data_IF_216872660618
#
_entry.id   IF_216872660618
#
_cell.length_a   1.000
_cell.length_b   1.000
_cell.length_c   1.000
_cell.angle_alpha   90.00
_cell.angle_beta   90.00
_cell.angle_gamma   90.00
#
_symmetry.space_group_name_H-M   'P 1'
#
loop_
_entity.id
_entity.type
_entity.pdbx_description
1 polymer ?
#
# COMPACT_ATOMS: atom_id res chain seq x y z
N UNK A 1 -0.54 -13.14 -9.57
CA UNK A 1 -0.60 -12.81 -7.73
C UNK A 1 0.38 -11.65 -8.20
N UNK A 2 -0.54 -10.23 -7.42
CA UNK A 2 0.50 -9.12 -7.98
C UNK A 2 1.92 -9.35 -6.99
N UNK A 3 3.15 -9.22 -6.82
CA UNK A 3 4.49 -8.88 -6.19
C UNK A 3 5.15 -8.01 -6.84
N UNK A 4 4.99 -6.70 -6.11
CA UNK A 4 5.81 -6.14 -6.33
C UNK A 4 7.22 -6.01 -5.98
N UNK A 5 8.34 -5.38 -6.30
CA UNK A 5 9.78 -5.89 -6.03
C UNK A 5 10.57 -4.55 -5.98
N UNK A 6 11.00 -4.07 -4.35
CA UNK A 6 11.79 -2.85 -4.68
C UNK A 6 12.95 -3.12 -4.33
N UNK A 7 13.76 -3.23 -5.59
CA UNK A 7 15.33 -2.89 -5.38
C UNK A 7 16.03 -1.90 -4.69
N UNK A 8 16.82 -1.75 -3.78
CA UNK A 8 17.96 -0.78 -3.63
C UNK A 8 18.60 -0.85 -3.31
N UNK A 9 19.73 0.06 -2.80
CA UNK A 9 20.88 -0.37 -2.09
C UNK A 9 21.41 0.75 -0.81
N UNK A 10 20.87 0.12 0.68
CA UNK A 10 20.93 0.02 1.88
C UNK A 10 21.81 0.76 2.01
N UNK A 11 23.37 0.90 1.72
CA UNK A 11 23.93 1.89 1.82
C UNK A 11 24.16 3.67 1.42
N UNK A 12 22.90 3.00 0.34
CA UNK A 12 22.57 4.64 -0.49
C UNK A 12 21.13 5.11 -0.74
N UNK A 13 20.06 4.54 -0.63
CA UNK A 13 18.71 4.84 -0.48
C UNK A 13 17.61 4.48 0.28
N UNK A 14 18.22 3.83 1.68
CA UNK A 14 17.03 2.90 2.26
C UNK A 14 16.08 3.59 3.11
N UNK A 15 15.82 4.84 3.08
CA UNK A 15 15.34 6.32 3.34
C UNK A 15 14.32 5.99 2.45
N UNK A 16 14.88 6.19 1.36
CA UNK A 16 13.68 6.70 0.07
C UNK A 16 13.56 5.64 -0.45
N UNK A 17 13.64 4.22 -0.60
CA UNK A 17 12.77 3.18 -0.78
C UNK A 17 12.24 2.78 -0.02
N UNK A 18 12.21 2.67 1.47
CA UNK A 18 10.94 2.45 2.77
C UNK A 18 10.26 3.74 2.34
N UNK A 19 10.46 4.99 2.21
CA UNK A 19 9.24 5.51 2.15
C UNK A 19 8.38 4.93 0.67
N UNK A 20 9.08 4.79 -0.52
CA UNK A 20 7.92 4.12 -1.94
C UNK A 20 7.36 2.95 -1.05
N UNK A 21 8.23 2.40 -0.73
CA UNK A 21 7.49 0.70 0.42
C UNK A 21 5.93 1.44 0.37
N UNK A 22 6.13 1.82 1.65
CA UNK A 22 4.73 2.43 2.72
C UNK A 22 4.39 3.08 1.63
N UNK A 23 4.30 3.63 0.76
CA UNK A 23 3.14 4.33 -0.28
C UNK A 23 2.41 3.00 -0.97
N UNK A 24 3.32 1.51 -1.51
CA UNK A 24 2.86 1.19 -2.17
C UNK A 24 2.27 0.20 -1.42
N UNK A 25 2.65 -0.04 -0.44
CA UNK A 25 1.97 -1.17 0.42
C UNK A 25 0.56 -0.46 0.92
N UNK A 26 0.71 0.62 1.24
CA UNK A 26 -1.17 1.18 1.25
C UNK A 26 -2.14 1.21 0.43
N UNK A 27 -1.31 0.91 -1.10
CA UNK A 27 -2.24 0.90 -2.25
C UNK A 27 -2.71 -0.69 -2.84
N UNK A 28 -1.63 -1.36 -3.04
CA UNK A 28 -1.24 -2.50 -2.97
C UNK A 28 -1.39 -3.93 -2.02
N UNK A 29 -1.73 -3.37 -0.63
CA UNK A 29 -1.07 -4.23 0.48
C UNK A 29 0.45 -4.71 0.45
N UNK A 30 0.96 -4.81 1.82
CA UNK A 30 2.05 -5.36 2.40
C UNK A 30 2.25 -6.72 2.06
N UNK A 31 1.20 -8.04 1.71
CA UNK A 31 1.72 -8.96 0.90
C UNK A 31 1.90 -9.40 -0.57
N UNK A 32 2.16 -8.05 -0.87
CA UNK A 32 2.20 -7.63 -3.00
C UNK A 32 3.16 -6.75 -2.77
N UNK A 33 4.02 -6.25 -2.00
CA UNK A 33 5.31 -5.27 -1.80
C UNK A 33 6.34 -6.29 -1.22
N UNK A 34 7.53 -6.28 -2.18
CA UNK A 34 8.66 -7.14 -1.30
C UNK A 34 9.67 -5.98 -1.47
N UNK A 35 9.99 -5.61 0.05
CA UNK A 35 11.47 -5.28 0.11
C UNK A 35 12.34 -5.70 0.67
N UNK A 36 13.58 -5.80 0.71
CA UNK A 36 14.77 -6.21 1.40
C UNK A 36 14.71 -8.00 1.11
N UNK A 37 15.37 -8.42 0.59
CA UNK A 37 15.82 -9.96 1.41
C UNK A 37 16.69 -10.85 1.96
N UNK A 38 16.97 -9.62 3.11
CA UNK A 38 17.49 -10.09 4.58
C UNK A 38 16.61 -11.28 4.96
N UNK A 39 15.68 -11.68 4.79
CA UNK A 39 14.96 -12.83 5.08
C UNK A 39 14.98 -14.21 4.05
N UNK A 40 16.53 -14.17 3.95
CA UNK A 40 16.95 -15.37 3.08
C UNK A 40 17.01 -16.28 4.23
N UNK A 41 15.97 -17.70 4.67
CA UNK A 41 15.87 -19.30 5.33
C UNK A 41 17.47 -19.56 5.14
N UNK A 42 17.62 -19.85 6.79
CA UNK A 42 19.04 -20.61 6.79
C UNK A 42 19.10 -21.66 5.91
N UNK A 43 20.74 -22.03 5.34
CA UNK A 43 20.63 -23.10 4.36
C UNK A 43 20.05 -22.92 2.69
N UNK A 44 19.34 -22.14 2.12
CA UNK A 44 18.59 -21.60 0.98
C UNK A 44 19.96 -21.19 0.38
N UNK A 45 20.18 -21.71 -0.43
CA UNK A 45 20.88 -21.13 -2.20
C UNK A 45 20.29 -19.43 -2.04
N UNK A 46 21.07 -18.39 -1.26
CA UNK A 46 19.87 -17.49 -1.72
C UNK A 46 20.07 -17.10 -2.97
N UNK A 47 21.19 -17.13 -3.99
CA UNK A 47 20.83 -17.09 -5.39
C UNK A 47 19.42 -17.58 -5.74
N UNK A 48 19.04 -18.90 -5.88
CA UNK A 48 17.91 -19.38 -6.07
C UNK A 48 17.30 -18.55 -5.21
N UNK A 49 16.64 -18.30 -4.16
CA UNK A 49 15.94 -17.50 -3.24
C UNK A 49 15.66 -15.79 -3.70
N UNK A 50 16.50 -15.40 -4.32
CA UNK A 50 16.64 -14.00 -5.01
C UNK A 50 16.27 -14.00 -6.43
N UNK A 51 16.73 -15.09 -6.88
CA UNK A 51 16.14 -15.54 -8.47
C UNK A 51 14.43 -16.12 -8.51
N UNK A 52 14.27 -16.77 -7.25
CA UNK A 52 12.60 -16.80 -7.60
C UNK A 52 11.73 -15.87 -6.33
N UNK A 53 12.20 -15.01 -5.55
CA UNK A 53 11.49 -13.99 -5.74
C UNK A 53 11.15 -13.09 -6.69
N UNK A 54 12.53 -12.75 -7.32
CA UNK A 54 11.93 -12.06 -8.59
C UNK A 54 10.84 -12.37 -9.67
N UNK A 55 11.53 -13.82 -10.17
CA UNK A 55 10.47 -14.35 -10.95
C UNK A 55 9.36 -14.48 -10.61
N UNK A 56 8.85 -14.35 -9.46
CA UNK A 56 7.46 -14.08 -9.18
C UNK A 56 6.52 -12.17 -8.96
N UNK A 57 7.09 -11.47 -9.52
CA UNK A 57 7.22 -10.00 -9.61
C UNK A 57 6.55 -10.07 -11.09
N UNK A 58 6.14 -9.51 -11.14
CA UNK A 58 5.20 -8.58 -12.15
C UNK A 58 6.03 -7.12 -12.75
N UNK A 59 6.57 -6.63 -11.41
CA UNK A 59 6.77 -5.21 -11.17
C UNK A 59 8.32 -4.72 -10.69
N UNK A 60 9.13 -4.92 -11.08
CA UNK A 60 10.34 -4.43 -9.69
C UNK A 60 10.57 -2.84 -10.20
N UNK A 61 10.92 -2.26 -9.37
CA UNK A 61 11.07 -1.07 -8.88
C UNK A 61 12.89 -1.07 -8.62
N UNK A 62 13.26 -0.22 -9.13
CA UNK A 62 14.65 0.06 -8.92
C UNK A 62 15.10 1.40 -8.68
N UNK A 63 15.38 1.52 -7.48
CA UNK A 63 15.93 2.88 -6.26
C UNK A 63 16.99 2.94 -6.96
N UNK A 64 17.46 4.15 -7.56
CA UNK A 64 18.97 4.40 -8.17
C UNK A 64 19.70 5.79 -6.99
N UNK A 65 20.34 6.17 -6.16
CA UNK A 65 20.14 7.34 -5.18
C UNK A 65 21.90 7.71 -5.76
N UNK A 66 22.01 8.81 -4.93
CA UNK A 66 23.21 9.64 -5.31
C UNK A 66 24.43 8.53 -5.56
N UNK A 67 24.98 7.54 -4.76
CA UNK A 67 25.87 6.91 -4.61
C UNK A 67 25.86 5.79 -5.09
N UNK A 68 25.05 5.29 -5.64
CA UNK A 68 24.33 4.18 -6.65
C UNK A 68 25.52 3.45 -7.31
N UNK A 69 26.24 3.68 -8.07
CA UNK A 69 27.34 3.41 -8.67
C UNK A 69 28.64 3.36 -8.37
N UNK A 70 28.85 4.38 -7.19
CA UNK A 70 30.24 4.66 -6.08
C UNK A 70 30.15 4.43 -5.31
N UNK A 71 29.02 2.99 -4.70
CA UNK A 71 29.39 2.21 -3.46
C UNK A 71 30.43 1.45 -3.95
N UNK A 72 31.70 1.01 -2.90
CA UNK A 72 32.60 0.10 -3.31
C UNK A 72 32.82 -1.02 -1.64
N UNK A 73 33.28 -2.21 -2.72
CA UNK A 73 33.54 -3.22 -1.15
C UNK A 73 34.64 -2.67 -0.65
N UNK A 74 34.96 -3.52 0.45
CA UNK A 74 36.22 -4.04 1.17
C UNK A 74 37.80 -3.84 0.04
N UNK A 75 37.47 -4.67 -1.02
CA UNK A 75 38.53 -4.52 -2.08
C UNK A 75 38.66 -2.69 -2.56
N UNK A 76 37.88 -2.05 -2.69
CA UNK A 76 37.77 -0.72 -3.09
C UNK A 76 37.13 -0.98 -4.76
N UNK A 77 36.77 -2.03 -5.08
CA UNK A 77 36.23 -1.94 -6.25
C UNK A 77 34.31 -1.91 -6.70
N UNK A 78 34.03 -0.96 -7.19
CA UNK A 78 32.87 -0.83 -7.33
C UNK A 78 32.02 -1.84 -7.15
N UNK A 79 30.92 -2.32 -5.90
CA UNK A 79 30.26 -3.26 -6.02
C UNK A 79 29.31 -3.86 -7.18
N UNK A 80 28.99 -2.49 -8.08
CA UNK A 80 27.97 -2.91 -9.20
C UNK A 80 28.74 -3.87 -10.25
N UNK A 81 29.67 -3.73 -10.16
CA UNK A 81 30.53 -4.51 -11.11
C UNK A 81 31.28 -6.08 -10.13
N UNK A 82 30.88 -6.22 -9.50
CA UNK A 82 30.74 -7.15 -8.32
C UNK A 82 29.71 -8.56 -9.44
N UNK A 83 29.90 -9.20 -10.27
CA UNK A 83 28.83 -10.23 -10.24
C UNK A 83 28.05 -10.95 -9.14
N UNK A 84 28.67 -10.97 -8.02
CA UNK A 84 28.17 -11.29 -6.43
C UNK A 84 27.05 -9.96 -6.03
N UNK A 85 27.15 -9.57 -6.29
CA UNK A 85 26.06 -8.44 -5.21
C UNK A 85 24.82 -8.26 -5.70
N UNK A 86 24.05 -8.45 -4.94
CA UNK A 86 22.70 -8.61 -4.63
C UNK A 86 21.81 -7.30 -5.19
N UNK A 87 22.33 -6.53 -5.52
CA UNK A 87 21.39 -5.38 -6.46
C UNK A 87 21.19 -5.67 -7.92
N UNK A 88 22.63 -5.90 -8.70
CA UNK A 88 23.19 -6.61 -9.84
C UNK A 88 22.22 -7.53 -10.06
N UNK A 89 22.60 -9.01 -9.80
CA UNK A 89 22.06 -9.95 -9.45
C UNK A 89 20.16 -9.61 -9.76
N UNK A 90 19.88 -9.04 -9.08
CA UNK A 90 18.29 -9.03 -8.93
C UNK A 90 17.33 -7.99 -10.32
N UNK A 91 18.86 -6.95 -10.43
CA UNK A 91 18.26 -6.74 -11.77
C UNK A 91 18.61 -7.16 -12.97
N UNK A 92 19.71 -7.95 -13.76
CA UNK A 92 19.87 -8.82 -14.18
C UNK A 92 18.90 -10.04 -14.17
N UNK A 93 18.21 -10.24 -13.21
CA UNK A 93 17.12 -11.82 -13.05
C UNK A 93 15.97 -10.95 -13.24
N UNK A 94 15.20 -9.60 -13.33
CA UNK A 94 14.28 -8.85 -13.70
C UNK A 94 14.78 -8.54 -15.26
N UNK A 95 15.96 -8.23 -15.60
CA UNK A 95 15.82 -8.32 -17.30
C UNK A 95 16.17 -9.18 -18.08
N UNK A 96 16.48 -10.55 -17.65
CA UNK A 96 16.44 -12.00 -18.28
C UNK A 96 15.25 -12.20 -18.19
N UNK A 97 13.91 -12.26 -17.02
CA UNK A 97 12.48 -12.79 -17.31
C UNK A 97 11.73 -11.14 -17.29
N UNK A 98 12.10 -10.57 -18.34
CA UNK A 98 11.19 -9.33 -19.27
C UNK A 98 10.40 -8.96 -18.17
N UNK A 99 10.71 -9.20 -16.83
CA UNK A 99 9.63 -8.25 -15.92
C UNK A 99 9.91 -6.57 -16.06
N UNK A 100 8.64 -6.00 -15.97
CA UNK A 100 8.97 -4.66 -16.37
C UNK A 100 9.62 -3.58 -15.17
N UNK A 101 10.73 -2.95 -15.48
CA UNK A 101 11.68 -2.21 -14.80
C UNK A 101 11.05 -0.48 -14.80
N UNK A 102 11.00 0.02 -13.24
CA UNK A 102 10.43 0.88 -13.51
C UNK A 102 11.71 2.11 -12.56
N UNK A 103 13.16 2.36 -13.28
CA UNK A 103 13.65 3.44 -11.82
C UNK A 103 13.06 4.70 -11.26
N UNK A 104 13.39 4.59 -10.08
CA UNK A 104 12.93 5.85 -9.52
C UNK A 104 13.99 6.19 -8.88
N UNK A 105 14.35 7.81 -8.67
CA UNK A 105 15.27 8.53 -8.62
C UNK A 105 14.89 9.85 -7.41
N UNK A 106 15.98 10.27 -6.83
CA UNK A 106 15.92 11.43 -5.80
C UNK A 106 16.03 12.69 -7.11
N UNK A 107 15.21 13.76 -7.29
CA UNK A 107 14.88 14.84 -8.13
C UNK A 107 17.15 15.13 -8.26
N UNK A 108 17.70 14.89 -7.94
CA UNK A 108 18.84 15.58 -8.19
C UNK A 108 20.16 14.14 -8.83
N UNK A 109 19.27 13.21 -8.73
CA UNK A 109 19.94 11.56 -9.20
C UNK A 109 19.41 11.50 -10.84
N UNK A 110 20.57 11.54 -11.69
CA UNK A 110 20.44 11.45 -13.24
C UNK A 110 20.65 9.59 -13.62
N UNK A 111 20.10 9.41 -14.29
CA UNK A 111 19.85 7.67 -14.50
C UNK A 111 21.59 7.83 -14.95
N UNK A 112 22.00 6.62 -15.02
CA UNK A 112 23.15 5.84 -15.32
C UNK A 112 23.14 5.76 -16.59
N UNK A 113 24.54 6.38 -17.28
CA UNK A 113 24.96 6.20 -18.76
C UNK A 113 25.21 4.65 -18.99
N UNK A 114 25.17 4.24 -19.99
CA UNK A 114 25.30 2.66 -20.40
C UNK A 114 26.84 2.50 -20.12
N UNK A 115 27.81 3.38 -20.75
CA UNK A 115 29.16 3.03 -20.30
C UNK A 115 29.63 2.98 -19.18
N UNK A 116 28.30 3.31 -17.93
CA UNK A 116 28.76 3.37 -16.38
C UNK A 116 28.15 1.57 -16.27
N UNK A 117 27.81 1.18 -16.69
CA UNK A 117 26.92 -0.29 -16.22
C UNK A 117 27.96 -0.77 -16.70
N UNK A 118 28.01 -2.35 -15.99
CA UNK A 118 28.26 -3.38 -16.68
C UNK A 118 27.15 -3.76 -17.45
N UNK A 119 27.92 -5.03 -18.61
CA UNK A 119 27.13 -5.33 -19.89
C UNK A 119 25.85 -5.73 -19.71
N UNK A 120 25.40 -6.68 -19.10
CA UNK A 120 24.40 -7.48 -18.51
C UNK A 120 23.12 -6.43 -17.85
N UNK A 121 23.89 -5.13 -17.70
CA UNK A 121 22.86 -4.23 -16.86
C UNK A 121 22.06 -2.77 -17.77
N UNK A 122 22.99 -2.65 -19.14
CA UNK A 122 23.06 -1.30 -19.97
C UNK A 122 21.94 -1.43 -20.28
N UNK A 123 20.93 -2.44 -20.65
CA UNK A 123 19.16 -2.46 -20.82
C UNK A 123 18.76 -1.77 -19.65
N UNK A 124 18.99 -1.37 -18.55
CA UNK A 124 18.61 -0.04 -17.61
C UNK A 124 18.48 1.12 -17.39
N UNK A 125 19.90 1.43 -18.14
CA UNK A 125 19.99 2.93 -19.03
C UNK A 125 19.18 3.79 -19.74
N UNK A 126 17.90 2.76 -20.56
CA UNK A 126 17.63 2.78 -21.76
C UNK A 126 15.65 3.09 -20.53
N UNK A 127 15.53 2.57 -19.65
CA UNK A 127 14.27 2.86 -19.02
C UNK A 127 14.07 3.78 -18.95
N UNK A 128 12.98 4.41 -18.57
CA UNK A 128 12.46 5.57 -18.37
C UNK A 128 11.89 5.57 -16.62
N UNK A 129 12.55 6.86 -16.16
CA UNK A 129 12.73 6.56 -14.84
C UNK A 129 11.62 7.71 -14.20
N UNK A 130 10.77 7.58 -13.13
CA UNK A 130 10.46 8.24 -12.27
C UNK A 130 11.36 9.39 -11.27
N UNK A 131 11.69 10.53 -11.80
CA UNK A 131 12.15 11.45 -10.82
C UNK A 131 11.04 12.08 -9.77
N UNK A 132 11.34 11.75 -8.30
CA UNK A 132 10.66 12.32 -7.24
C UNK A 132 11.88 13.12 -5.90
N UNK A 133 11.07 14.36 -5.87
CA UNK A 133 11.62 15.24 -4.82
C UNK A 133 11.75 14.50 -3.38
N UNK A 134 11.92 15.24 -2.32
CA UNK A 134 11.98 14.83 -1.22
C UNK A 134 10.81 15.96 -0.35
N UNK A 135 10.77 16.74 -1.16
CA UNK A 135 9.37 17.51 -1.00
C UNK A 135 8.25 17.64 0.02
N UNK A 136 7.13 18.42 0.55
CA UNK A 136 6.37 17.68 1.32
C UNK A 136 5.50 17.31 0.40
N UNK A 137 5.22 17.34 -0.60
CA UNK A 137 4.32 16.86 -1.91
C UNK A 137 5.04 14.82 -2.61
N UNK A 138 5.90 14.77 -1.84
CA UNK A 138 6.84 13.49 -1.93
C UNK A 138 5.33 12.10 -2.58
N UNK A 139 4.58 12.37 -1.54
CA UNK A 139 3.44 11.01 -1.88
C UNK A 139 2.52 11.48 -3.06
N UNK A 140 2.11 12.27 -3.28
CA UNK A 140 2.06 12.80 -4.67
C UNK A 140 2.93 12.46 -6.00
N UNK A 141 3.93 12.86 -5.79
CA UNK A 141 4.60 12.52 -6.87
C UNK A 141 5.30 11.17 -7.11
N UNK A 142 4.67 10.37 -6.19
CA UNK A 142 3.96 8.35 -6.82
C UNK A 142 2.92 8.27 -7.41
N UNK A 143 1.97 9.39 -7.94
CA UNK A 143 0.80 8.83 -8.01
C UNK A 143 0.93 8.00 -9.37
N UNK A 144 2.22 8.82 -10.55
CA UNK A 144 2.36 8.15 -12.00
C UNK A 144 3.16 6.82 -11.48
N UNK A 145 3.98 6.40 -10.59
CA UNK A 145 4.45 5.40 -10.43
C UNK A 145 3.19 4.12 -9.83
N UNK A 146 2.30 4.65 -8.99
CA UNK A 146 1.14 3.34 -8.55
C UNK A 146 0.11 3.62 -9.77
N UNK A 147 -0.26 4.41 -10.62
CA UNK A 147 -1.01 3.90 -11.73
C UNK A 147 -0.47 3.07 -12.70
N UNK A 148 0.88 3.24 -13.07
CA UNK A 148 1.46 2.54 -13.91
C UNK A 148 1.51 1.15 -13.46
N UNK A 149 1.94 0.78 -12.33
CA UNK A 149 2.15 -0.32 -11.34
C UNK A 149 0.45 -1.22 -11.06
N UNK A 150 -0.50 -0.51 -11.01
CA UNK A 150 -1.98 -0.74 -11.46
C UNK A 150 -1.90 -1.42 -12.58
N UNK A 151 -1.97 -0.63 -13.77
CA UNK A 151 -1.82 -1.01 -15.24
C UNK A 151 -1.51 -2.42 -15.31
N UNK A 152 0.01 -2.52 -14.83
CA UNK A 152 0.82 -3.67 -15.63
C UNK A 152 -0.12 -4.62 -14.38
N UNK A 153 -0.26 -4.49 -13.53
CA UNK A 153 -0.67 -5.66 -12.38
C UNK A 153 -2.26 -6.08 -13.12
N UNK A 154 -3.00 -5.10 -13.43
CA UNK A 154 -4.52 -5.11 -13.71
C UNK A 154 -4.70 -6.43 -15.26
N UNK A 155 -2.94 -6.59 -16.17
CA UNK A 155 -2.65 -7.46 -17.13
C UNK A 155 -2.74 -8.78 -16.84
N UNK A 156 -2.05 -8.91 -15.73
CA UNK A 156 -1.84 -10.38 -15.50
C UNK A 156 -2.69 -11.19 -14.43
N UNK A 157 -4.08 -10.40 -14.14
CA UNK A 157 -5.20 -11.06 -13.45
C UNK A 157 -5.67 -12.01 -14.53
N UNK A 158 -5.86 -14.06 -14.18
CA UNK A 158 -6.61 -14.62 -15.16
C UNK A 158 -8.46 -13.93 -15.55
N UNK A 159 -8.85 -13.59 -16.73
CA UNK A 159 -9.70 -13.48 -17.36
C UNK A 159 -11.22 -15.15 -16.72
N UNK A 160 -10.82 -15.87 -15.24
CA UNK A 160 -11.58 -16.76 -14.92
C UNK A 160 -12.81 -16.09 -14.45
N UNK A 161 -12.82 -14.64 -14.14
CA UNK A 161 -14.02 -14.26 -13.37
C UNK A 161 -15.32 -13.54 -14.20
N UNK A 162 -15.56 -13.63 -15.81
CA UNK A 162 -16.33 -13.32 -16.58
C UNK A 162 -16.76 -14.28 -17.81
N UNK A 163 -17.08 -15.48 -17.25
CA UNK A 163 -18.42 -16.19 -17.96
C UNK A 163 -18.29 -17.65 -16.76
N UNK A 164 -19.55 -16.88 -16.28
CA UNK A 164 -20.81 -17.84 -15.72
C UNK A 164 -21.71 -17.08 -15.48
N UNK A 165 -22.73 -16.71 -16.05
CA UNK A 165 -24.24 -16.81 -16.29
C UNK A 165 -24.90 -16.14 -17.80
N UNK A 166 -24.81 -17.36 -18.46
CA UNK A 166 -26.36 -17.54 -19.74
C UNK A 166 -25.80 -18.08 -20.89
N UNK A 167 -26.77 -19.17 -20.68
CA UNK A 167 -26.69 -19.77 -22.38
C UNK A 167 -28.38 -20.01 -22.09
N UNK A 168 -29.17 -20.16 -22.99
CA UNK A 168 -28.88 -20.15 -24.47
C UNK A 168 -30.23 -19.53 -25.16
N UNK A 169 -29.72 -18.86 -26.57
CA UNK A 169 -30.49 -18.06 -27.77
C UNK A 169 -31.91 -18.34 -27.91
N UNK A 170 -32.51 -16.89 -27.68
CA UNK A 170 -33.32 -17.14 -28.61
C UNK A 170 -33.51 -16.00 -29.41
N UNK A 171 -33.62 -15.60 -30.88
CA UNK A 171 -34.51 -14.26 -31.83
C UNK A 171 -34.81 -13.61 -31.42
N UNK A 172 -35.06 -12.23 -31.70
CA UNK A 172 -35.42 -11.27 -32.44
C UNK A 172 -35.12 -10.17 -32.74
N UNK A 173 -34.77 -9.45 -33.67
CA UNK A 173 -35.13 -8.06 -34.33
C UNK A 173 -35.46 -6.69 -33.31
N UNK A 174 -34.47 -6.07 -33.75
CA UNK A 174 -34.50 -5.09 -34.10
C UNK A 174 -35.71 -3.29 -33.88
N UNK A 175 -35.12 -2.35 -33.54
CA UNK A 175 -35.76 -1.06 -33.76
C UNK A 175 -36.24 -0.80 -32.24
N UNK A 176 -35.33 0.85 -31.90
CA UNK A 176 -36.08 1.73 -32.14
C UNK A 176 -34.62 2.96 -32.27
N UNK A 177 -35.15 3.68 -33.17
CA UNK A 177 -34.26 5.05 -33.41
C UNK A 177 -34.85 6.21 -32.68
N UNK A 178 -33.40 6.88 -32.36
CA UNK A 178 -33.45 8.47 -32.51
C UNK A 178 -34.63 8.96 -31.12
N UNK A 179 -34.15 9.63 -30.16
CA UNK A 179 -34.36 10.82 -29.98
C UNK A 179 -33.42 11.16 -29.57
N UNK A 180 -32.02 12.35 -29.88
CA UNK A 180 -32.59 13.96 -29.96
C UNK A 180 -31.54 14.31 -29.27
N UNK A 181 -30.79 15.60 -29.22
CA UNK A 181 -30.05 16.57 -28.92
C UNK A 181 -30.28 16.90 -27.07
N UNK A 182 -29.15 17.94 -26.75
CA UNK A 182 -29.17 18.79 -25.76
C UNK A 182 -28.89 18.38 -24.78
N UNK A 183 -27.35 18.33 -23.61
CA UNK A 183 -27.31 19.66 -23.21
C UNK A 183 -26.28 18.97 -22.63
N UNK A 184 -24.89 20.16 -22.71
CA UNK A 184 -24.12 20.49 -21.80
C UNK A 184 -24.63 20.77 -20.28
N UNK A 185 -24.27 19.63 -18.97
CA UNK A 185 -24.73 20.32 -17.86
C UNK A 185 -23.30 19.63 -16.96
N UNK A 186 -22.49 20.76 -16.71
CA UNK A 186 -21.28 21.16 -15.44
C UNK A 186 -22.46 20.71 -14.14
N UNK A 187 -22.22 19.84 -13.28
CA UNK A 187 -22.90 19.46 -12.05
C UNK A 187 -22.10 19.19 -11.07
N UNK A 188 -21.78 19.80 -10.44
CA UNK A 188 -21.19 19.64 -8.90
C UNK A 188 -21.32 18.27 -7.57
N UNK A 189 -20.95 17.89 -7.04
CA UNK A 189 -21.38 17.14 -6.20
C UNK A 189 -21.44 15.67 -6.63
N UNK A 190 -21.17 14.62 -5.82
CA UNK A 190 -20.32 14.79 -4.35
C UNK A 190 -20.41 13.40 -4.00
N UNK A 191 -18.79 13.93 -3.25
CA UNK A 191 -18.35 12.86 -2.01
C UNK A 191 -19.43 12.34 -1.47
N UNK A 192 -19.98 10.74 -1.65
CA UNK A 192 -20.99 10.22 -0.82
C UNK A 192 -20.35 10.42 0.74
N UNK A 193 -20.76 11.23 1.42
CA UNK A 193 -20.80 11.28 2.99
C UNK A 193 -20.60 10.32 4.02
N UNK A 194 -21.16 8.95 3.45
CA UNK A 194 -21.54 7.90 3.78
C UNK A 194 -20.61 7.08 4.31
N UNK A 195 -19.25 7.33 3.68
CA UNK A 195 -17.98 6.51 3.83
C UNK A 195 -17.52 7.35 4.47
N UNK A 196 -17.10 8.24 5.00
CA UNK A 196 -16.47 9.19 6.17
C UNK A 196 -17.13 8.81 7.26
N UNK A 197 -18.50 9.12 7.07
CA UNK A 197 -19.41 8.83 8.44
C UNK A 197 -19.20 7.53 9.16
N UNK A 198 -18.69 6.36 8.56
CA UNK A 198 -18.54 5.40 9.34
C UNK A 198 -17.24 5.26 9.98
N UNK A 199 -16.16 5.70 9.76
CA UNK A 199 -15.00 6.14 10.35
C UNK A 199 -15.27 7.13 11.76
N UNK A 200 -15.44 8.20 11.49
CA UNK A 200 -15.68 8.86 12.22
C UNK A 200 -16.80 8.22 13.86
N UNK A 201 -17.53 7.36 13.65
CA UNK A 201 -18.00 7.06 14.46
C UNK A 201 -17.08 5.87 15.78
N UNK A 202 -16.36 5.27 15.60
CA UNK A 202 -15.20 4.68 15.62
C UNK A 202 -14.18 5.42 16.65
N UNK A 203 -13.65 6.45 15.83
CA UNK A 203 -12.67 7.60 16.17
C UNK A 203 -13.59 7.75 17.45
N UNK A 204 -14.52 8.39 17.45
CA UNK A 204 -15.36 8.80 18.70
C UNK A 204 -15.63 7.85 19.70
N UNK A 205 -15.49 7.05 19.47
CA UNK A 205 -16.03 5.37 20.45
C UNK A 205 -14.32 5.30 21.29
N UNK A 206 -13.58 5.25 20.02
CA UNK A 206 -11.92 4.62 20.85
C UNK A 206 -11.71 5.86 21.65
N UNK A 207 -12.07 7.46 21.62
CA UNK A 207 -11.47 8.57 21.94
C UNK A 207 -11.99 8.90 23.52
N UNK A 208 -13.42 8.47 23.28
CA UNK A 208 -14.51 8.25 24.77
C UNK A 208 -13.68 6.96 25.95
N UNK A 209 -13.39 6.07 25.03
CA UNK A 209 -13.02 4.73 26.00
C UNK A 209 -11.50 5.02 26.36
N UNK A 210 -10.76 5.55 25.68
CA UNK A 210 -9.68 5.83 26.18
C UNK A 210 -9.40 6.94 27.52
N UNK A 211 -10.31 7.81 27.22
CA UNK A 211 -10.96 9.19 28.11
C UNK A 211 -11.17 8.22 29.15
N UNK A 212 -12.02 7.45 29.42
CA UNK A 212 -12.71 6.73 30.55
C UNK A 212 -11.30 6.06 30.98
N UNK A 213 -10.68 5.14 29.91
CA UNK A 213 -9.33 4.48 30.95
C UNK A 213 -8.57 5.69 31.82
N UNK A 214 -8.11 6.83 30.80
CA UNK A 214 -7.23 7.76 31.80
C UNK A 214 -8.03 8.41 33.22
N UNK A 215 -9.73 8.71 33.27
CA UNK A 215 -10.05 9.15 34.19
C UNK A 215 -10.33 8.16 35.14
N UNK A 216 -10.23 6.38 35.08
CA UNK A 216 -10.66 5.42 35.84
C UNK A 216 -9.19 5.16 36.52
N UNK A 217 -8.13 5.39 35.87
CA UNK A 217 -6.23 5.15 36.25
C UNK A 217 -6.26 6.31 37.06
N UNK A 218 -6.50 7.83 37.05
CA UNK A 218 -6.14 8.62 37.42
C UNK A 218 -6.93 8.62 39.02
N UNK A 219 -8.12 8.60 39.12
CA UNK A 219 -9.07 8.15 39.96
C UNK A 219 -8.38 7.01 40.95
N UNK A 220 -7.90 6.04 40.72
CA UNK A 220 -7.21 4.80 41.18
C UNK A 220 -5.95 5.26 41.87
N UNK A 221 -5.02 6.39 41.19
CA UNK A 221 -3.51 7.26 41.48
C UNK A 221 -3.71 8.12 42.61
N UNK A 222 -5.04 8.70 42.48
CA UNK A 222 -4.88 9.89 43.29
C UNK A 222 -5.02 9.66 44.46
N UNK A 223 -4.89 10.17 45.10
CA UNK A 223 -5.04 9.44 46.82
C UNK A 223 -5.96 10.54 47.58
N UNK A 224 -7.53 9.63 46.80
CA UNK A 224 -8.77 10.31 47.73
C UNK A 224 -8.74 9.62 49.03
N UNK A 225 -9.00 10.78 50.26
CA UNK A 225 -8.77 10.15 51.34
C UNK A 225 -10.26 9.42 51.90
N UNK A 226 -9.69 8.42 52.32
CA UNK A 226 -10.84 6.89 52.76
C UNK A 226 -12.59 7.13 52.98
N UNK A 227 -12.28 8.57 53.36
CA UNK A 227 -13.55 9.09 54.21
C UNK A 227 -14.42 9.61 53.08
N UNK A 228 -14.22 9.60 51.58
CA UNK A 228 -15.54 9.74 50.78
C UNK A 228 -15.37 8.63 49.89
N UNK A 229 -14.33 7.32 49.72
CA UNK A 229 -15.36 6.06 49.30
C UNK A 229 -16.29 5.37 50.05
N UNK A 230 -17.32 6.16 49.98
CA UNK A 230 -18.61 5.62 49.93
C UNK A 230 -19.53 4.71 48.90
N UNK A 231 -20.25 4.09 49.40
CA UNK A 231 -21.10 3.40 47.86
C UNK A 231 -22.11 3.45 47.19
N UNK A 232 -21.89 5.14 46.71
CA UNK A 232 -22.38 5.98 46.25
C UNK A 232 -22.00 6.09 44.91
N UNK A 233 -20.27 6.61 44.83
CA UNK A 233 -19.84 6.53 43.66
C UNK A 233 -19.62 4.98 43.25
N UNK A 234 -19.69 3.87 43.71
CA UNK A 234 -20.04 2.55 42.83
C UNK A 234 -21.05 2.09 42.44
N UNK A 235 -22.40 2.62 43.24
CA UNK A 235 -23.53 2.52 43.02
C UNK A 235 -23.47 3.86 41.69
N UNK A 236 -22.74 4.96 41.46
CA UNK A 236 -23.25 5.64 40.13
C UNK A 236 -22.80 5.48 39.01
N UNK A 237 -21.08 4.62 39.16
CA UNK A 237 -20.70 3.94 38.16
C UNK A 237 -21.40 2.67 37.62
N UNK A 238 -21.62 1.94 38.37
CA UNK A 238 -22.51 0.61 38.10
C UNK A 238 -24.10 1.42 36.94
N UNK A 239 -24.58 2.32 37.91
CA UNK A 239 -25.79 2.80 37.03
C UNK A 239 -25.18 3.72 35.78
N UNK A 240 -24.14 3.68 35.44
CA UNK A 240 -23.68 4.76 33.93
C UNK A 240 -23.35 3.72 33.13
N UNK A 241 -23.05 2.13 33.73
CA UNK A 241 -22.24 1.25 32.71
C UNK A 241 -23.93 0.49 32.35
N UNK A 242 -24.90 0.18 32.91
CA UNK A 242 -26.29 -0.01 32.69
C UNK A 242 -26.11 0.90 31.82
N UNK A 243 -26.54 1.71 31.82
CA UNK A 243 -27.12 3.29 30.60
C UNK A 243 -26.23 2.91 29.55
N UNK A 244 -25.07 2.92 29.54
CA UNK A 244 -24.12 2.30 28.64
C UNK A 244 -25.01 1.24 27.48
N UNK A 245 -24.61 0.04 28.42
CA UNK A 245 -25.30 -0.96 27.86
C UNK A 245 -26.77 -0.88 26.87
N UNK A 246 -27.78 -0.38 27.49
CA UNK A 246 -28.99 -0.73 27.34
C UNK A 246 -28.29 0.81 25.78
N UNK A 247 -27.93 1.55 25.65
CA UNK A 247 -27.65 2.18 24.72
C UNK A 247 -26.75 1.91 23.77
N UNK A 248 -26.63 0.46 23.96
CA UNK A 248 -25.75 -0.13 23.12
C UNK A 248 -26.75 -1.18 22.33
N UNK A 249 -27.62 -1.50 23.50
CA UNK A 249 -28.43 -2.52 22.48
C UNK A 249 -29.52 -1.58 21.44
N UNK A 250 -29.91 -0.67 21.94
CA UNK A 250 -30.72 0.07 21.21
C UNK A 250 -30.22 0.03 19.58
N UNK A 251 -29.23 0.82 19.74
CA UNK A 251 -28.15 0.73 18.63
C UNK A 251 -28.16 0.19 17.88
N UNK A 252 -27.94 -1.25 18.21
CA UNK A 252 -28.24 -2.43 17.88
C UNK A 252 -28.96 -3.10 17.11
N UNK A 253 -30.13 -2.67 17.62
CA UNK A 253 -31.64 -3.05 17.14
C UNK A 253 -31.81 -2.17 16.45
N UNK A 254 -31.21 -0.38 15.92
CA UNK A 254 -32.15 0.27 15.08
C UNK A 254 -30.76 -0.45 13.52
N UNK A 255 -29.81 -1.00 13.89
CA UNK A 255 -28.90 -1.07 12.94
C UNK A 255 -29.51 -2.36 12.38
N UNK A 256 -30.07 -3.34 13.12
CA UNK A 256 -31.15 -4.04 12.63
C UNK A 256 -32.05 -4.20 11.86
N UNK A 257 -33.21 -2.80 12.33
CA UNK A 257 -34.44 -3.08 11.86
C UNK A 257 -34.16 -2.25 10.52
N UNK A 258 -32.55 -1.56 10.46
CA UNK A 258 -32.80 -0.79 9.23
C UNK A 258 -32.31 -1.77 7.53
N UNK A 259 -31.59 -3.28 8.35
CA UNK A 259 -31.10 -4.24 6.98
C UNK A 259 -32.50 -4.91 7.00
N UNK A 260 -33.71 -4.63 7.72
CA UNK A 260 -34.74 -5.20 7.00
C UNK A 260 -35.83 -4.63 6.20
N UNK A 261 -35.72 -3.45 6.00
CA UNK A 261 -36.67 -2.42 5.27
C UNK A 261 -35.72 -2.33 3.69
N UNK A 262 -34.75 -3.21 3.67
CA UNK A 262 -34.30 -2.90 2.06
C UNK A 262 -34.24 -4.04 1.66
N UNK A 263 -35.38 -4.40 1.16
CA UNK A 263 -36.08 -5.38 -0.03
C UNK A 263 -37.23 -5.10 -0.67
#
# INVERSE_FOLDING_TARGET
MTKIFINYRRDDSAHFAGRICERLEREFGSNDVFMDVDNIPLGVDFRQHLHDAVSRCSVMIVVIGDKWLQVIDDSGARRLDDPKDFVRIEIESAIKNEIVIIPVLPANVAMPREEDLPETLRPLAFRNALSVSHTTKFQNQLDPLVETVRRVTAVDTPVEAIVVAEGPAHVASESIRQTSEAQCDVHDGQITTASILKYSFWTAVLTVAIMFLTVTTLYWTVEIPEKLRGGTLFSLALLWSLLIAVALVEIIRRKRRKNDVGV
#
